data_IF_720587712301
#
_entry.id   IF_720587712301
#
_cell.length_a   1.000
_cell.length_b   1.000
_cell.length_c   1.000
_cell.angle_alpha   90.00
_cell.angle_beta   90.00
_cell.angle_gamma   90.00
#
_symmetry.space_group_name_H-M   'P 1'
#
loop_
_entity.id
_entity.type
_entity.pdbx_description
1 polymer ?
#
# COMPACT_ATOMS: atom_id res chain seq x y z
N UNK A 1 -16.06 45.51 8.67
CA UNK A 1 -16.26 44.88 7.82
C UNK A 1 -14.97 43.95 7.42
N UNK A 2 -13.48 44.39 7.40
CA UNK A 2 -12.40 44.05 6.95
C UNK A 2 -12.13 42.82 8.29
N UNK A 3 -12.62 43.00 8.98
CA UNK A 3 -12.17 41.76 10.49
C UNK A 3 -12.58 40.33 9.76
N UNK A 4 -14.19 40.04 9.39
CA UNK A 4 -14.71 38.96 9.11
C UNK A 4 -13.98 38.39 7.85
N UNK A 5 -13.14 39.00 6.68
CA UNK A 5 -12.80 38.45 5.96
C UNK A 5 -11.56 37.84 5.80
N UNK A 6 -10.99 38.26 7.09
CA UNK A 6 -9.36 37.26 7.45
C UNK A 6 -10.01 35.92 8.29
N UNK A 7 -11.15 35.95 8.45
CA UNK A 7 -11.73 34.86 9.43
C UNK A 7 -11.72 33.59 8.47
N UNK A 8 -12.28 33.82 7.26
CA UNK A 8 -12.56 32.87 6.09
C UNK A 8 -11.58 32.46 5.46
N UNK A 9 -10.36 32.79 5.48
CA UNK A 9 -9.20 32.69 4.73
C UNK A 9 -8.12 31.73 5.86
N UNK A 10 -8.86 31.93 6.98
CA UNK A 10 -8.28 30.90 7.75
C UNK A 10 -8.51 29.19 8.07
N UNK A 11 -9.90 29.64 7.44
CA UNK A 11 -10.20 28.40 7.67
C UNK A 11 -10.50 27.31 5.95
N UNK A 12 -9.36 28.26 5.03
CA UNK A 12 -9.65 27.52 3.58
C UNK A 12 -7.95 26.72 3.57
N UNK A 13 -7.03 27.47 4.44
CA UNK A 13 -5.56 27.10 3.98
C UNK A 13 -5.44 25.68 4.77
N UNK A 14 -6.07 24.65 5.01
CA UNK A 14 -5.81 24.04 5.97
C UNK A 14 -5.70 22.18 5.50
N UNK A 15 -6.46 21.96 4.35
CA UNK A 15 -6.37 20.57 4.19
C UNK A 15 -5.70 20.10 3.18
N UNK A 16 -4.20 19.72 4.09
CA UNK A 16 -3.00 18.96 3.25
C UNK A 16 -3.53 17.63 3.27
N UNK A 17 -3.87 17.23 2.07
CA UNK A 17 -4.41 15.85 1.50
C UNK A 17 -3.46 15.14 1.76
N UNK A 18 -3.33 14.32 3.05
CA UNK A 18 -2.14 13.36 2.47
C UNK A 18 -2.49 12.21 1.38
N UNK A 19 -2.14 12.50 0.08
CA UNK A 19 -2.39 11.60 -0.75
C UNK A 19 -1.23 10.11 -0.15
N UNK A 20 -1.24 9.61 0.99
CA UNK A 20 -1.00 8.16 1.40
C UNK A 20 -1.02 7.30 0.53
N UNK A 21 -0.08 7.25 -0.50
CA UNK A 21 -0.04 6.51 -1.58
C UNK A 21 0.40 4.75 -0.93
N UNK A 22 -0.45 4.06 -0.79
CA UNK A 22 -0.80 3.08 -0.60
C UNK A 22 -0.49 1.75 -1.75
N UNK A 23 0.29 0.79 -1.26
CA UNK A 23 -0.07 -0.49 -2.05
C UNK A 23 -0.19 -2.26 -1.06
N UNK A 24 -1.46 -2.51 -1.10
CA UNK A 24 -2.30 -3.77 -1.06
C UNK A 24 -2.93 -4.30 -1.32
N UNK A 25 -3.49 -4.85 -0.87
CA UNK A 25 -3.78 -6.48 -1.90
C UNK A 25 -3.67 -7.34 -1.06
N UNK A 26 -4.70 -8.72 -1.93
CA UNK A 26 -4.95 -10.21 -1.01
C UNK A 26 -4.27 -11.17 -1.92
N UNK A 27 -3.57 -12.14 -1.65
CA UNK A 27 -2.90 -12.72 -2.23
C UNK A 27 -3.77 -14.36 -2.25
N UNK A 28 -3.91 -14.69 -3.74
CA UNK A 28 -4.63 -16.17 -3.35
C UNK A 28 -4.08 -17.17 -4.34
N UNK A 29 -4.19 -18.62 -4.22
CA UNK A 29 -3.95 -19.13 -5.42
C UNK A 29 -4.89 -19.48 -6.65
N UNK A 30 -3.68 -19.31 -7.23
CA UNK A 30 -4.70 -18.63 -9.04
C UNK A 30 -5.91 -19.77 -8.91
N UNK A 31 -5.49 -21.67 -8.58
CA UNK A 31 -5.78 -22.18 -9.22
C UNK A 31 -7.33 -22.67 -8.88
N UNK A 32 -7.33 -22.46 -6.93
CA UNK A 32 -8.37 -23.14 -6.34
C UNK A 32 -8.87 -21.54 -5.39
N UNK A 33 -8.28 -20.49 -5.60
CA UNK A 33 -8.90 -19.54 -4.74
C UNK A 33 -8.16 -19.38 -3.69
N UNK A 34 -7.80 -20.81 -2.81
CA UNK A 34 -7.27 -20.21 -1.61
C UNK A 34 -6.28 -19.38 -0.91
N UNK A 35 -6.71 -18.74 0.12
CA UNK A 35 -5.98 -17.49 0.71
C UNK A 35 -4.40 -18.42 0.87
N UNK A 36 -3.47 -17.37 0.63
CA UNK A 36 -2.20 -17.75 0.82
C UNK A 36 -1.62 -16.52 2.06
N UNK A 37 -1.76 -16.78 3.35
CA UNK A 37 -1.34 -16.54 4.43
C UNK A 37 0.30 -16.98 4.76
N UNK A 38 0.63 -15.97 4.73
CA UNK A 38 2.28 -15.87 4.93
C UNK A 38 3.04 -16.25 3.57
N UNK A 39 2.15 -15.21 2.82
CA UNK A 39 3.02 -15.18 1.87
C UNK A 39 3.94 -13.60 1.95
N UNK A 40 5.44 -13.72 1.41
CA UNK A 40 6.36 -12.57 1.92
C UNK A 40 6.08 -11.86 0.35
N UNK A 41 5.64 -10.91 0.67
CA UNK A 41 5.79 -9.28 -0.53
C UNK A 41 7.10 -8.86 -0.49
N UNK A 42 7.39 -8.76 -0.94
CA UNK A 42 9.22 -7.76 -0.97
C UNK A 42 8.77 -6.31 -2.08
N UNK A 43 8.95 -5.43 -1.29
CA UNK A 43 9.06 -4.17 -1.94
C UNK A 43 10.56 -4.23 -2.59
N UNK A 44 11.23 -4.28 -3.96
CA UNK A 44 12.48 -4.85 -4.57
C UNK A 44 13.28 -3.15 -4.13
N UNK A 45 12.75 -1.90 -4.08
CA UNK A 45 13.73 -0.53 -4.18
C UNK A 45 14.33 -0.55 -2.66
N UNK A 46 13.21 -0.69 -1.96
CA UNK A 46 13.51 -0.12 -0.58
C UNK A 46 14.05 -1.38 0.28
N UNK A 47 13.92 -2.75 -0.16
CA UNK A 47 14.42 -3.95 0.13
C UNK A 47 13.36 -3.80 1.81
N UNK A 48 12.12 -3.91 1.84
CA UNK A 48 11.52 -4.19 2.55
C UNK A 48 10.29 -5.31 2.63
N UNK A 49 9.57 -5.89 3.54
CA UNK A 49 9.11 -6.94 3.70
C UNK A 49 8.23 -6.87 4.13
N UNK A 50 6.98 -7.36 4.09
CA UNK A 50 5.29 -7.78 4.14
C UNK A 50 4.99 -9.06 4.43
N UNK A 51 4.42 -9.79 5.14
CA UNK A 51 3.62 -11.02 5.35
C UNK A 51 2.65 -10.92 5.20
N UNK A 52 1.93 -11.43 4.31
CA UNK A 52 0.38 -12.10 4.54
C UNK A 52 -0.08 -12.41 5.74
N UNK A 53 -1.57 -11.68 6.07
CA UNK A 53 -1.88 -12.07 7.21
C UNK A 53 -3.00 -13.71 7.15
N UNK A 54 -3.61 -13.75 8.19
CA UNK A 54 -5.07 -14.94 8.10
C UNK A 54 -5.62 -14.64 6.51
N UNK A 55 -5.88 -13.59 6.54
CA UNK A 55 -6.63 -13.27 5.38
C UNK A 55 -5.89 -13.28 4.18
N UNK A 56 -4.78 -13.71 4.14
CA UNK A 56 -4.18 -12.98 2.89
C UNK A 56 -3.74 -12.22 1.92
N UNK A 57 -3.84 -10.70 3.51
CA UNK A 57 -3.99 -9.09 3.22
C UNK A 57 -2.49 -8.91 3.21
N UNK A 58 -1.60 -8.03 2.97
CA UNK A 58 -0.93 -6.92 2.89
C UNK A 58 -0.81 -5.57 2.54
N UNK A 59 -0.13 -4.95 3.26
CA UNK A 59 -0.07 -3.42 3.22
C UNK A 59 1.20 -2.73 3.48
N UNK A 60 1.43 -1.67 2.05
CA UNK A 60 2.51 -0.75 2.45
C UNK A 60 2.47 0.47 2.30
N UNK A 61 2.87 1.32 3.16
CA UNK A 61 2.50 2.79 3.30
C UNK A 61 3.58 3.49 2.68
N UNK A 62 3.40 4.66 2.32
CA UNK A 62 3.80 6.36 1.68
C UNK A 62 4.96 5.75 0.26
N UNK A 63 3.97 4.96 -0.17
CA UNK A 63 4.81 4.39 -1.46
C UNK A 63 5.25 5.42 -2.86
N UNK A 64 6.90 5.93 -2.69
CA UNK A 64 6.77 7.03 -3.58
C UNK A 64 5.84 7.38 -5.25
N UNK A 65 5.47 7.74 -5.74
CA UNK A 65 4.69 8.37 -6.77
C UNK A 65 5.55 7.77 -8.10
N UNK A 66 5.52 6.82 -8.63
CA UNK A 66 6.33 6.17 -10.34
C UNK A 66 6.48 4.88 -10.28
N UNK A 67 6.95 4.22 -10.27
CA UNK A 67 7.14 2.55 -11.28
C UNK A 67 8.07 2.22 -9.92
N UNK A 68 7.43 0.85 -9.43
CA UNK A 68 7.79 0.45 -7.83
C UNK A 68 7.76 -0.92 -8.65
N UNK A 69 8.39 -1.96 -8.05
CA UNK A 69 8.99 -3.20 -8.12
C UNK A 69 8.58 -4.03 -7.00
N UNK A 70 7.58 -5.36 -6.72
CA UNK A 70 7.37 -5.89 -6.18
C UNK A 70 7.77 -7.81 -6.30
N UNK A 71 8.28 -7.97 -5.31
CA UNK A 71 8.57 -10.03 -5.30
C UNK A 71 7.49 -10.31 -4.51
N UNK A 72 6.70 -11.53 -4.95
CA UNK A 72 6.18 -12.38 -4.17
C UNK A 72 6.33 -13.52 -3.99
N UNK A 73 6.79 -14.15 -3.00
CA UNK A 73 6.96 -15.66 -2.34
C UNK A 73 6.02 -16.19 -1.89
N UNK A 74 6.08 -17.34 -2.39
CA UNK A 74 5.61 -18.34 -0.69
C UNK A 74 5.72 -19.92 -1.01
N UNK A 75 5.73 -20.51 0.35
CA UNK A 75 6.43 -22.15 0.08
C UNK A 75 5.45 -22.99 -0.81
N UNK A 76 6.50 -23.58 -2.00
CA UNK A 76 5.71 -24.45 -2.88
C UNK A 76 5.09 -23.60 -4.25
N UNK A 77 5.54 -22.19 -4.40
CA UNK A 77 5.43 -21.49 -5.79
C UNK A 77 6.06 -21.21 -6.11
N UNK A 78 5.97 -20.89 -7.23
CA UNK A 78 6.51 -20.16 -7.84
C UNK A 78 6.52 -18.48 -7.76
N UNK A 79 8.24 -17.72 -7.71
CA UNK A 79 7.77 -16.47 -7.25
C UNK A 79 7.04 -15.39 -8.27
N UNK A 80 6.52 -14.94 -7.87
CA UNK A 80 5.44 -13.88 -9.17
C UNK A 80 6.15 -12.16 -9.15
N UNK A 81 6.38 -11.72 -9.82
CA UNK A 81 7.14 -10.21 -10.22
C UNK A 81 6.29 -9.27 -10.85
N UNK A 82 5.80 -8.13 -10.28
CA UNK A 82 5.40 -7.12 -11.08
C UNK A 82 6.22 -6.09 -12.19
#
# INVERSE_FOLDING_TARGET
MQKILLFIWLLAGGTALNAQTKFEGEIKNGTDSSILAGATVRWVEKNITKITDSSGQFRFENIPVGKQAFEITYAGFEAYKT
#
